data_IF_296543003487
#
_entry.id   IF_296543003487
#
_cell.length_a   1.000
_cell.length_b   1.000
_cell.length_c   1.000
_cell.angle_alpha   90.00
_cell.angle_beta   90.00
_cell.angle_gamma   90.00
#
_symmetry.space_group_name_H-M   'P 1'
#
loop_
_entity.id
_entity.type
_entity.pdbx_description
1 polymer ?
#
# COMPACT_ATOMS: atom_id res chain seq x y z
N UNK A 1 21.40 2.23 18.03
CA UNK A 1 20.17 1.34 18.72
C UNK A 1 19.05 0.65 17.29
N UNK A 2 18.74 -0.09 17.11
CA UNK A 2 18.59 -0.55 15.71
C UNK A 2 16.53 -0.02 16.87
N UNK A 3 16.35 0.73 15.66
CA UNK A 3 14.29 1.17 15.89
C UNK A 3 14.13 1.50 14.35
N UNK A 4 12.57 1.38 14.06
CA UNK A 4 12.38 1.72 12.76
C UNK A 4 12.80 3.21 12.84
N UNK A 5 12.40 3.96 13.92
CA UNK A 5 12.97 5.59 13.59
C UNK A 5 14.11 5.58 13.39
N UNK A 6 15.14 4.90 13.89
CA UNK A 6 16.86 5.17 13.57
C UNK A 6 17.00 4.92 11.72
N UNK A 7 16.41 3.44 11.48
CA UNK A 7 16.57 3.01 10.04
C UNK A 7 15.75 3.89 9.26
N UNK A 8 14.76 4.53 9.49
CA UNK A 8 14.44 5.34 8.47
C UNK A 8 14.68 6.54 8.20
N UNK A 9 15.22 7.10 9.18
CA UNK A 9 16.12 8.40 9.33
C UNK A 9 17.75 7.98 8.48
N UNK A 10 18.30 7.23 8.45
CA UNK A 10 19.12 6.35 7.89
C UNK A 10 18.90 6.73 6.77
N UNK A 11 17.91 6.59 6.46
CA UNK A 11 17.50 6.28 4.67
C UNK A 11 17.31 7.67 4.05
N UNK A 12 16.56 8.11 4.97
CA UNK A 12 16.14 9.90 4.54
C UNK A 12 17.43 10.73 4.67
N UNK A 13 18.74 10.59 5.41
CA UNK A 13 19.85 10.94 5.62
C UNK A 13 20.69 10.75 4.57
N UNK A 14 20.39 9.68 3.34
CA UNK A 14 21.48 9.61 2.69
C UNK A 14 21.26 9.56 1.47
N UNK A 15 21.41 10.48 0.29
CA UNK A 15 20.76 10.59 -1.42
C UNK A 15 20.46 9.67 -2.23
N UNK A 16 21.69 8.41 -2.14
CA UNK A 16 21.60 7.13 -2.81
C UNK A 16 20.16 6.27 -2.38
N UNK A 17 19.73 5.74 -0.86
CA UNK A 17 18.73 5.48 -0.05
C UNK A 17 17.07 5.79 0.02
N UNK A 18 17.51 7.36 -0.06
CA UNK A 18 16.19 8.05 -0.44
C UNK A 18 15.80 7.95 -2.03
N UNK A 19 16.77 8.43 -2.78
CA UNK A 19 15.90 7.87 -4.30
C UNK A 19 15.56 6.70 -4.15
N UNK A 20 16.24 5.67 -4.33
CA UNK A 20 15.80 4.14 -4.32
C UNK A 20 14.76 4.23 -3.19
N UNK A 21 14.26 4.62 -2.19
CA UNK A 21 12.92 4.06 -1.00
C UNK A 21 11.84 4.76 -2.16
N UNK A 22 12.40 6.49 -2.01
CA UNK A 22 11.23 7.22 -2.65
C UNK A 22 10.79 6.63 -4.83
N UNK A 23 11.62 6.03 -5.38
CA UNK A 23 11.65 5.29 -6.82
C UNK A 23 10.25 4.17 -6.20
N UNK A 24 10.86 3.14 -5.57
CA UNK A 24 10.19 2.14 -4.88
C UNK A 24 8.24 2.65 -4.72
N UNK A 25 8.93 3.33 -3.97
CA UNK A 25 7.04 3.92 -2.83
C UNK A 25 6.43 4.78 -4.52
N UNK A 26 7.34 5.62 -5.40
CA UNK A 26 6.40 6.19 -6.38
C UNK A 26 5.73 5.29 -7.31
N UNK A 27 6.77 3.53 -7.83
CA UNK A 27 6.29 2.86 -8.34
C UNK A 27 4.90 1.80 -8.16
N UNK A 28 4.96 1.98 -7.14
CA UNK A 28 4.19 0.73 -6.61
C UNK A 28 2.89 1.67 -6.44
N UNK A 29 2.87 3.37 -6.06
CA UNK A 29 1.21 4.28 -6.37
C UNK A 29 0.96 4.71 -7.29
N UNK A 30 2.10 4.40 -8.47
CA UNK A 30 1.32 4.23 -9.77
C UNK A 30 0.44 3.27 -10.35
N UNK A 31 1.16 2.25 -9.94
CA UNK A 31 0.43 0.62 -10.33
C UNK A 31 -0.53 0.30 -9.93
N UNK A 32 -0.69 1.01 -8.42
CA UNK A 32 -2.17 0.95 -7.64
C UNK A 32 -3.05 2.05 -8.61
N UNK A 33 -2.83 3.28 -9.02
CA UNK A 33 -3.65 4.33 -9.33
C UNK A 33 -3.70 3.77 -10.78
N UNK A 34 -3.18 2.72 -11.70
CA UNK A 34 -3.28 2.59 -12.79
C UNK A 34 -4.39 1.20 -12.65
N UNK A 35 -4.59 0.14 -11.77
CA UNK A 35 -5.23 -0.54 -11.92
C UNK A 35 -6.83 -0.49 -10.63
N UNK A 36 -6.42 0.59 -10.16
CA UNK A 36 -8.16 1.45 -9.57
C UNK A 36 -8.76 2.18 -11.09
N UNK A 37 -7.90 2.51 -11.44
CA UNK A 37 -8.63 3.68 -12.94
C UNK A 37 -9.15 2.60 -13.82
N UNK A 38 -8.40 1.50 -14.04
CA UNK A 38 -8.97 0.23 -14.94
C UNK A 38 -10.30 -0.47 -14.15
N UNK A 39 -10.49 -1.08 -13.19
CA UNK A 39 -11.22 -1.15 -12.34
C UNK A 39 -12.70 -0.71 -12.17
N UNK A 40 -12.06 0.69 -12.36
CA UNK A 40 -13.80 1.74 -12.22
C UNK A 40 -14.13 1.96 -13.82
N UNK A 41 -13.57 1.65 -14.60
CA UNK A 41 -13.92 1.54 -15.89
C UNK A 41 -14.86 0.50 -16.06
N UNK A 42 -13.92 -0.63 -15.71
CA UNK A 42 -14.91 -2.09 -15.91
C UNK A 42 -15.45 -2.82 -14.84
N UNK A 43 -15.96 -2.18 -13.83
CA UNK A 43 -17.22 -2.38 -12.96
C UNK A 43 -18.64 -2.75 -13.89
N UNK A 44 -18.72 -3.61 -13.19
CA UNK A 44 -20.03 -4.39 -13.94
C UNK A 44 -21.27 -3.67 -13.30
N UNK A 45 -22.39 -3.11 -14.57
CA UNK A 45 -23.28 -2.59 -14.31
C UNK A 45 -24.05 -2.38 -12.94
N UNK A 46 -24.69 -3.76 -12.31
CA UNK A 46 -24.86 -4.10 -10.98
C UNK A 46 -24.17 -3.60 -9.97
N UNK A 47 -23.27 -2.86 -9.74
CA UNK A 47 -22.01 -2.44 -9.10
C UNK A 47 -22.11 -0.49 -9.68
N UNK A 48 -22.23 -0.32 -10.10
CA UNK A 48 -21.95 0.55 -11.19
C UNK A 48 -21.81 2.07 -9.65
N UNK A 49 -22.42 2.11 -8.92
CA UNK A 49 -22.62 3.05 -7.89
C UNK A 49 -21.10 2.89 -7.67
N UNK A 50 -20.36 1.93 -7.15
CA UNK A 50 -18.68 1.57 -6.23
C UNK A 50 -17.90 2.11 -7.16
N UNK A 51 -18.03 2.92 -9.02
CA UNK A 51 -17.11 3.48 -9.89
C UNK A 51 -16.26 4.60 -9.10
N UNK A 52 -17.23 5.75 -8.60
CA UNK A 52 -17.22 6.60 -8.17
C UNK A 52 -15.85 6.61 -7.68
N UNK A 53 -15.90 5.77 -6.07
CA UNK A 53 -14.96 5.70 -5.01
C UNK A 53 -13.92 5.05 -5.82
N UNK A 54 -14.09 3.86 -6.36
CA UNK A 54 -12.66 3.18 -6.98
C UNK A 54 -11.90 4.09 -7.69
N UNK A 55 -12.63 4.97 -8.31
CA UNK A 55 -11.66 6.36 -9.24
C UNK A 55 -11.30 7.09 -8.36
N UNK A 56 -11.42 7.61 -7.30
CA UNK A 56 -11.12 8.52 -6.38
C UNK A 56 -10.15 7.71 -5.82
N UNK A 57 -9.89 6.60 -5.05
CA UNK A 57 -8.78 5.89 -4.93
C UNK A 57 -7.85 5.82 -5.93
N UNK A 58 -8.01 5.65 -7.28
CA UNK A 58 -7.07 5.71 -7.66
C UNK A 58 -6.20 7.00 -7.84
N UNK A 59 -7.20 7.72 -8.16
CA UNK A 59 -6.18 9.33 -8.35
C UNK A 59 -6.12 9.92 -6.69
N UNK A 60 -5.79 9.07 -6.07
CA UNK A 60 -4.85 9.64 -4.27
C UNK A 60 -3.91 8.61 -4.93
N UNK A 61 -3.55 7.45 -5.37
CA UNK A 61 -2.48 6.74 -5.40
C UNK A 61 -1.87 7.24 -6.64
N UNK A 62 -2.35 7.46 -7.62
CA UNK A 62 -1.54 8.68 -8.53
C UNK A 62 -0.79 9.86 -8.02
N UNK A 63 -1.93 10.43 -7.01
CA UNK A 63 -1.49 11.61 -6.09
C UNK A 63 0.21 11.65 -5.24
N UNK A 64 0.03 10.07 -4.71
CA UNK A 64 0.73 9.57 -3.83
C UNK A 64 2.05 9.81 -4.30
N UNK A 65 1.80 8.85 -5.64
CA UNK A 65 2.91 8.60 -6.47
C UNK A 65 3.72 10.17 -7.66
N UNK A 66 2.89 11.05 -7.43
CA UNK A 66 3.48 12.52 -7.97
C UNK A 66 4.09 12.97 -6.49
N UNK A 67 3.72 12.97 -5.04
CA UNK A 67 3.97 12.96 -3.90
C UNK A 67 5.84 12.32 -3.62
N UNK A 68 6.06 11.36 -4.34
CA UNK A 68 7.24 10.42 -4.40
C UNK A 68 8.04 11.25 -4.61
N UNK A 69 7.95 11.74 -6.64
CA UNK A 69 8.86 12.29 -7.27
C UNK A 69 8.95 13.69 -7.20
N UNK A 70 7.81 14.18 -6.42
CA UNK A 70 8.18 15.90 -6.03
C UNK A 70 9.07 15.54 -4.37
N UNK A 71 9.22 14.50 -3.58
CA UNK A 71 10.26 14.86 -3.11
C UNK A 71 11.59 14.65 -3.44
N UNK A 72 11.74 13.71 -4.25
CA UNK A 72 13.39 13.35 -5.25
C UNK A 72 13.54 14.85 -5.53
N UNK A 73 12.52 15.37 -6.67
CA UNK A 73 13.00 16.81 -7.49
C UNK A 73 13.33 17.29 -6.45
N UNK A 74 13.27 17.75 -5.35
CA UNK A 74 13.68 18.88 -3.86
C UNK A 74 15.08 18.81 -3.88
N UNK A 75 15.66 17.21 -3.69
CA UNK A 75 16.66 17.12 -3.63
C UNK A 75 17.55 17.10 -5.16
N UNK A 76 16.91 17.63 -6.25
CA UNK A 76 17.20 17.32 -7.34
C UNK A 76 18.04 15.82 -7.72
N UNK A 77 17.23 14.95 -7.65
CA UNK A 77 17.50 13.55 -7.70
C UNK A 77 16.00 13.28 -8.52
N UNK A 78 16.38 12.14 -9.64
CA UNK A 78 15.48 11.55 -10.78
C UNK A 78 15.75 10.36 -10.12
N UNK A 79 14.24 9.88 -10.61
CA UNK A 79 14.00 8.33 -10.09
C UNK A 79 14.72 7.66 -10.43
N UNK A 80 15.08 6.13 -9.87
CA UNK A 80 15.92 5.05 -10.39
C UNK A 80 14.69 3.66 -10.67
N UNK A 81 15.58 2.96 -11.64
CA UNK A 81 14.95 1.95 -11.84
C UNK A 81 14.60 0.39 -10.20
N UNK A 82 13.48 0.29 -10.04
CA UNK A 82 12.60 -0.24 -9.28
C UNK A 82 13.59 -1.85 -9.41
N UNK A 83 14.32 -2.14 -8.38
CA UNK A 83 14.41 -3.67 -8.68
C UNK A 83 13.24 -4.77 -8.47
N UNK A 84 13.15 -5.76 -9.42
CA UNK A 84 11.94 -6.66 -9.09
C UNK A 84 11.46 -7.08 -7.88
N UNK A 85 12.77 -7.61 -7.31
CA UNK A 85 12.14 -8.23 -5.74
C UNK A 85 11.98 -7.20 -4.31
N UNK A 86 11.91 -5.94 -5.27
CA UNK A 86 11.21 -4.88 -4.15
C UNK A 86 10.36 -4.37 -4.65
N UNK A 87 9.82 -4.83 -6.16
CA UNK A 87 8.64 -4.34 -6.35
C UNK A 87 7.13 -5.23 -5.42
N UNK A 88 6.26 -4.55 -4.31
CA UNK A 88 5.23 -5.12 -3.50
C UNK A 88 3.98 -5.62 -4.71
N UNK A 89 3.30 -4.72 -5.26
CA UNK A 89 2.37 -4.58 -6.33
C UNK A 89 2.70 -5.55 -7.34
N UNK A 90 3.83 -6.10 -7.59
CA UNK A 90 4.28 -7.18 -8.83
C UNK A 90 4.23 -8.34 -8.48
N UNK A 91 5.13 -8.38 -6.91
CA UNK A 91 5.24 -9.46 -6.14
C UNK A 91 3.82 -10.40 -5.74
N UNK A 92 2.53 -9.98 -5.51
CA UNK A 92 1.49 -9.85 -5.24
C UNK A 92 1.02 -10.54 -6.79
N UNK A 93 0.76 -9.78 -7.76
CA UNK A 93 0.05 -10.21 -8.98
C UNK A 93 0.74 -11.30 -9.22
N UNK A 94 2.19 -11.77 -9.34
CA UNK A 94 2.73 -12.98 -9.71
C UNK A 94 2.16 -13.98 -9.17
N UNK A 95 1.64 -14.18 -7.82
CA UNK A 95 1.38 -14.57 -6.71
C UNK A 95 -0.35 -15.24 -6.97
N UNK A 96 -0.59 -14.33 -7.91
CA UNK A 96 -2.35 -14.54 -7.82
C UNK A 96 -3.00 -14.11 -7.26
N UNK A 97 -2.63 -12.58 -6.02
CA UNK A 97 -3.36 -11.87 -5.98
C UNK A 97 -3.77 -10.67 -6.08
N UNK A 98 -4.81 -10.20 -6.06
CA UNK A 98 -5.77 -9.08 -6.65
C UNK A 98 -6.55 -9.71 -7.95
N UNK A 99 -6.81 -8.88 -9.26
CA UNK A 99 -7.11 -9.29 -10.28
C UNK A 99 -5.41 -8.97 -11.11
N UNK A 100 -5.80 -10.11 -12.12
CA UNK A 100 -4.64 -10.36 -12.90
C UNK A 100 -4.45 -9.26 -13.88
N UNK A 101 -3.64 -8.34 -14.21
CA UNK A 101 -3.42 -7.07 -15.24
C UNK A 101 -4.11 -7.62 -16.33
N UNK A 102 -3.41 -8.96 -16.62
CA UNK A 102 -4.09 -9.21 -18.16
C UNK A 102 -5.34 -9.44 -18.53
N UNK A 103 -6.46 -9.29 -17.29
CA UNK A 103 -7.79 -9.44 -17.33
C UNK A 103 -7.98 -7.70 -17.62
N UNK A 104 -7.46 -7.08 -16.34
CA UNK A 104 -7.55 -5.70 -16.31
C UNK A 104 -7.42 -4.64 -17.88
N UNK A 105 -6.50 -5.30 -18.90
CA UNK A 105 -6.23 -4.98 -19.93
C UNK A 105 -7.02 -4.84 -20.95
N UNK A 106 -7.98 -6.20 -21.23
CA UNK A 106 -8.96 -5.87 -21.59
C UNK A 106 -10.14 -5.23 -21.21
N UNK A 107 -10.45 -4.86 -22.18
CA UNK A 107 -11.82 -4.12 -22.72
C UNK A 107 -12.89 -4.74 -21.92
N UNK A 108 -13.19 -5.53 -21.03
CA UNK A 108 -14.32 -6.66 -20.62
C UNK A 108 -15.30 -6.38 -19.04
N UNK A 109 -16.44 -6.09 -18.84
CA UNK A 109 -16.88 -6.11 -17.46
C UNK A 109 -16.28 -6.87 -16.99
N UNK A 110 -16.20 -6.72 -15.59
CA UNK A 110 -15.36 -7.25 -14.52
C UNK A 110 -16.91 -8.06 -14.24
N UNK A 111 -16.86 -9.01 -13.48
CA UNK A 111 -17.94 -9.74 -12.56
C UNK A 111 -18.18 -9.02 -11.26
N UNK A 112 -19.51 -9.25 -10.65
CA UNK A 112 -19.29 -9.25 -8.92
C UNK A 112 -18.71 -9.29 -8.20
N UNK A 113 -17.89 -11.21 -9.11
CA UNK A 113 -17.08 -11.77 -8.24
C UNK A 113 -15.71 -11.22 -8.13
N UNK A 114 -14.99 -10.75 -9.31
CA UNK A 114 -13.92 -9.76 -9.30
C UNK A 114 -14.09 -8.73 -8.57
N UNK A 115 -14.98 -8.01 -8.60
CA UNK A 115 -14.60 -6.88 -7.39
C UNK A 115 -14.83 -7.01 -5.80
N UNK A 116 -15.54 -8.48 -5.31
CA UNK A 116 -15.34 -8.85 -4.15
C UNK A 116 -13.87 -9.26 -4.06
N UNK A 117 -13.14 -10.15 -5.20
CA UNK A 117 -11.58 -10.01 -5.07
C UNK A 117 -11.13 -8.95 -4.72
N UNK A 118 -11.35 -7.87 -5.73
CA UNK A 118 -10.61 -6.78 -5.76
C UNK A 118 -10.87 -6.31 -4.28
N UNK A 119 -12.10 -5.81 -3.62
CA UNK A 119 -12.08 -4.74 -2.15
C UNK A 119 -11.68 -5.79 -1.17
N UNK A 120 -11.58 -7.34 -1.33
CA UNK A 120 -10.43 -7.92 -0.22
C UNK A 120 -9.24 -8.08 -0.48
N UNK A 121 -8.49 -8.15 -1.09
CA UNK A 121 -7.30 -7.63 -1.86
C UNK A 121 -7.20 -6.32 -1.39
N UNK A 122 -7.77 -4.61 -1.56
CA UNK A 122 -7.68 -3.82 -1.17
C UNK A 122 -7.59 -3.35 0.01
N UNK A 123 -8.76 -4.33 0.88
CA UNK A 123 -9.08 -4.16 2.39
C UNK A 123 -7.28 -4.44 2.96
N UNK A 124 -6.60 -5.69 2.50
CA UNK A 124 -5.49 -5.90 3.01
C UNK A 124 -4.11 -5.63 2.68
N UNK A 125 -4.22 -5.04 1.49
CA UNK A 125 -2.93 -4.26 1.30
C UNK A 125 -2.85 -2.73 1.77
N UNK A 126 -4.64 -1.58 2.09
CA UNK A 126 -4.64 -0.36 2.47
C UNK A 126 -4.26 -0.74 4.38
N UNK A 127 -4.85 -2.19 4.71
CA UNK A 127 -4.43 -2.37 6.16
C UNK A 127 -3.22 -1.98 6.59
N UNK A 128 -2.24 -2.92 5.39
CA UNK A 128 -0.42 -2.68 5.88
C UNK A 128 -0.07 -1.14 5.47
N UNK A 129 -0.67 -0.43 4.66
CA UNK A 129 -0.55 0.85 4.48
C UNK A 129 -0.72 1.74 5.41
N UNK A 130 -2.00 1.60 5.96
CA UNK A 130 -2.35 1.97 6.93
C UNK A 130 -1.31 1.81 8.27
N UNK A 131 -0.99 0.68 8.69
CA UNK A 131 -0.28 0.50 9.61
C UNK A 131 1.35 1.19 9.59
N UNK A 132 1.44 1.04 8.44
CA UNK A 132 3.03 1.98 7.98
C UNK A 132 2.76 3.34 7.94
N UNK A 133 1.68 3.93 7.73
CA UNK A 133 1.76 5.46 7.55
C UNK A 133 1.48 5.81 8.61
N UNK A 134 1.00 4.80 10.33
CA UNK A 134 0.67 5.29 11.25
C UNK A 134 2.46 5.61 12.32
N UNK A 135 2.65 4.25 11.61
CA UNK A 135 4.27 4.38 12.46
C UNK A 135 5.14 5.71 11.98
N UNK A 136 4.95 5.92 10.29
CA UNK A 136 5.83 6.88 9.93
C UNK A 136 5.57 8.25 10.43
N UNK A 137 3.66 8.41 10.60
CA UNK A 137 3.44 9.97 11.40
C UNK A 137 3.97 9.84 12.29
N UNK A 138 4.18 8.76 13.52
CA UNK A 138 4.09 8.76 15.17
C UNK A 138 5.95 9.22 14.97
N UNK A 139 7.00 9.21 13.86
CA UNK A 139 8.18 9.33 13.89
C UNK A 139 9.00 10.56 13.21
N UNK A 140 7.66 10.97 12.21
CA UNK A 140 8.31 11.34 11.02
C UNK A 140 7.06 12.54 10.42
N UNK A 141 6.35 12.79 11.29
CA UNK A 141 5.12 13.60 11.27
C UNK A 141 5.24 15.01 10.81
N UNK A 142 6.36 15.47 11.85
CA UNK A 142 7.00 17.12 11.85
C UNK A 142 8.01 17.15 11.48
N UNK A 143 8.71 15.60 10.69
CA UNK A 143 10.00 16.03 10.09
C UNK A 143 9.92 16.88 9.04
N UNK A 144 10.67 17.98 8.48
CA UNK A 144 10.75 19.64 7.74
C UNK A 144 10.63 19.08 6.36
N UNK A 145 11.30 17.97 6.08
CA UNK A 145 11.30 17.80 4.47
C UNK A 145 10.17 16.35 4.18
N UNK A 146 9.83 15.71 4.85
CA UNK A 146 9.09 14.31 4.59
C UNK A 146 7.67 14.56 5.12
N UNK A 147 7.39 15.13 6.43
CA UNK A 147 6.10 15.49 7.24
C UNK A 147 4.81 15.80 6.41
N UNK A 148 4.98 16.62 5.79
CA UNK A 148 3.49 16.72 5.23
C UNK A 148 3.45 16.17 3.95
N UNK A 149 3.81 15.43 3.33
CA UNK A 149 3.84 14.11 2.72
C UNK A 149 3.46 12.79 3.40
N UNK A 150 3.99 12.58 4.46
CA UNK A 150 3.66 11.57 5.39
C UNK A 150 2.04 11.86 5.86
N UNK A 151 2.03 12.74 6.41
CA UNK A 151 0.82 13.30 7.14
C UNK A 151 -0.54 13.02 5.58
N UNK A 152 -0.44 13.76 4.77
CA UNK A 152 -1.27 14.06 3.34
C UNK A 152 -1.81 12.69 3.12
N UNK A 153 -0.43 11.36 2.79
CA UNK A 153 -0.69 9.97 2.74
C UNK A 153 -1.61 9.42 3.93
N UNK A 154 -1.16 9.26 4.72
CA UNK A 154 -1.64 8.92 5.84
C UNK A 154 -2.84 8.86 5.80
N UNK A 155 -3.30 10.15 5.85
CA UNK A 155 -5.03 10.95 5.60
C UNK A 155 -5.72 10.41 4.59
N UNK A 156 -5.09 10.10 3.54
CA UNK A 156 -6.03 8.92 2.11
C UNK A 156 -5.97 8.22 2.37
N UNK A 157 -4.82 6.86 3.02
CA UNK A 157 -4.80 5.07 3.20
C UNK A 157 -5.98 5.17 4.57
N UNK A 158 -6.41 6.32 5.68
CA UNK A 158 -7.18 6.21 6.24
C UNK A 158 -8.87 5.77 5.40
N UNK A 159 -8.99 7.10 4.70
CA UNK A 159 -10.12 7.14 3.72
C UNK A 159 -10.06 5.98 3.09
N UNK A 160 -9.05 5.05 1.94
CA UNK A 160 -9.51 3.89 1.44
C UNK A 160 -9.51 2.63 2.29
N UNK A 161 -9.08 2.57 3.23
CA UNK A 161 -9.30 1.53 4.10
C UNK A 161 -10.67 1.58 5.00
N UNK A 162 -11.43 2.85 5.32
CA UNK A 162 -12.48 2.89 5.93
C UNK A 162 -13.67 2.41 4.51
N UNK A 163 -13.26 3.14 3.34
CA UNK A 163 -14.19 2.63 2.08
C UNK A 163 -14.41 1.31 1.58
N UNK A 164 -13.22 0.17 2.00
CA UNK A 164 -13.11 -0.85 1.88
C UNK A 164 -13.81 -1.95 2.60
N UNK A 165 -13.50 -1.06 3.99
CA UNK A 165 -14.59 -2.08 4.63
C UNK A 165 -15.78 -1.87 4.94
N UNK A 166 -16.74 -0.74 4.48
CA UNK A 166 -17.90 -0.61 4.30
C UNK A 166 -18.64 -1.01 3.08
N UNK A 167 -17.42 -0.98 1.33
CA UNK A 167 -17.94 -1.40 0.96
C UNK A 167 -17.99 -3.53 1.37
N UNK A 168 -17.34 -3.92 1.58
CA UNK A 168 -17.44 -5.49 1.90
C UNK A 168 -18.24 -5.55 3.11
N UNK A 169 -18.77 -5.37 3.90
CA UNK A 169 -19.43 -5.28 4.64
C UNK A 169 -21.11 -4.95 4.24
N UNK A 170 -21.32 -3.97 3.25
CA UNK A 170 -22.97 -4.02 2.23
C UNK A 170 -22.64 -5.46 1.36
N UNK A 171 -21.49 -5.92 0.67
CA UNK A 171 -21.44 -7.04 -0.33
C UNK A 171 -21.96 -8.23 0.49
N UNK A 172 -21.47 -8.55 2.16
CA UNK A 172 -21.31 -9.14 2.92
C UNK A 172 -22.64 -9.35 3.32
N UNK A 173 -23.30 -7.98 3.66
CA UNK A 173 -25.11 -7.85 3.89
C UNK A 173 -26.08 -8.98 2.52
N UNK A 174 -25.08 -8.76 1.60
CA UNK A 174 -26.13 -9.34 0.40
C UNK A 174 -25.43 -10.36 -0.17
N UNK A 175 -25.07 -11.25 0.14
CA UNK A 175 -25.14 -12.93 0.21
C UNK A 175 -23.59 -12.93 -0.15
N UNK A 176 -22.38 -12.03 -0.29
CA UNK A 176 -20.47 -12.72 -0.64
C UNK A 176 -20.26 -12.84 0.48
N UNK A 177 -20.86 -12.87 1.93
CA UNK A 177 -19.53 -12.96 2.48
C UNK A 177 -19.21 -14.22 3.08
N UNK A 178 -19.78 -15.28 2.40
CA UNK A 178 -18.25 -16.81 2.66
C UNK A 178 -17.00 -16.53 1.51
N UNK A 179 -17.66 -15.67 0.80
CA UNK A 179 -16.79 -15.65 -0.43
C UNK A 179 -15.74 -14.62 0.07
N UNK A 180 -16.31 -12.99 0.89
CA UNK A 180 -14.86 -12.29 1.58
C UNK A 180 -14.34 -12.75 2.22
N UNK A 181 -14.99 -13.82 2.97
CA UNK A 181 -14.01 -14.15 4.14
C UNK A 181 -12.94 -15.04 3.92
N UNK A 182 -13.23 -15.98 2.45
CA UNK A 182 -12.55 -17.09 1.81
C UNK A 182 -11.27 -16.00 1.51
N UNK A 183 -11.80 -15.39 0.19
CA UNK A 183 -10.55 -14.14 -0.51
C UNK A 183 -9.65 -13.48 0.74
N UNK A 184 -10.31 -12.55 1.69
CA UNK A 184 -9.45 -12.16 2.69
C UNK A 184 -8.33 -12.89 3.30
N UNK A 185 -8.98 -14.19 3.89
CA UNK A 185 -7.63 -15.02 4.35
C UNK A 185 -7.06 -15.33 3.54
N UNK A 186 -6.87 -15.91 2.06
CA UNK A 186 -6.02 -16.41 1.39
C UNK A 186 -5.00 -15.27 0.83
N UNK A 187 -5.66 -13.65 0.99
CA UNK A 187 -4.87 -12.69 0.34
C UNK A 187 -3.96 -11.83 2.02
N UNK A 188 -4.57 -12.17 3.07
CA UNK A 188 -3.41 -12.03 3.70
C UNK A 188 -2.68 -13.03 4.55
N UNK A 189 -2.94 -13.85 4.42
CA UNK A 189 -1.80 -15.16 4.48
C UNK A 189 -0.82 -15.30 3.26
N UNK A 190 -1.32 -14.72 2.17
CA UNK A 190 -0.17 -14.50 1.05
C UNK A 190 0.80 -13.47 1.40
N UNK A 191 -0.25 -12.44 1.67
CA UNK A 191 0.69 -10.85 1.55
C UNK A 191 1.62 -11.01 2.67
N UNK A 192 1.23 -11.40 4.12
CA UNK A 192 2.39 -11.72 5.09
C UNK A 192 4.34 -12.04 4.88
N UNK A 193 3.84 -13.34 3.79
CA UNK A 193 4.39 -13.65 3.14
C UNK A 193 5.54 -13.05 2.44
N UNK A 194 5.06 -12.21 1.08
CA UNK A 194 5.45 -11.19 0.50
C UNK A 194 5.84 -9.52 0.89
N UNK A 195 5.08 -9.45 2.31
CA UNK A 195 5.90 -8.44 2.99
C UNK A 195 7.38 -8.73 3.50
N UNK A 196 7.29 -10.02 4.09
CA UNK A 196 8.26 -10.35 4.36
C UNK A 196 9.67 -10.18 3.60
N UNK A 197 9.25 -11.02 2.15
CA UNK A 197 10.19 -11.52 1.07
C UNK A 197 10.76 -9.68 0.75
N UNK A 198 9.79 -8.74 0.35
CA UNK A 198 9.81 -7.31 -0.30
C UNK A 198 10.54 -7.00 1.10
N UNK A 199 10.30 -6.99 2.59
CA UNK A 199 11.17 -6.63 3.48
C UNK A 199 12.70 -6.30 3.44
N UNK A 200 12.73 -7.88 3.31
CA UNK A 200 14.02 -8.29 2.64
C UNK A 200 15.23 -8.02 2.04
N UNK A 201 14.24 -8.00 1.00
CA UNK A 201 15.07 -7.23 -0.61
C UNK A 201 15.34 -5.79 -0.16
N UNK A 202 14.19 -5.10 0.20
CA UNK A 202 14.26 -3.81 0.12
C UNK A 202 15.87 -3.23 1.71
N UNK A 203 15.61 -4.28 2.54
CA UNK A 203 16.50 -4.08 3.50
C UNK A 203 18.29 -4.56 2.87
N UNK A 204 18.00 -5.45 2.20
CA UNK A 204 19.24 -6.14 1.39
C UNK A 204 19.67 -4.74 0.73
N UNK A 205 18.96 -4.07 -0.43
CA UNK A 205 19.34 -3.03 -0.96
C UNK A 205 20.15 -1.80 -0.34
N UNK A 206 18.76 -1.36 0.82
CA UNK A 206 19.24 -0.08 1.60
C UNK A 206 20.60 -0.74 2.28
N UNK A 207 20.66 -1.95 3.02
CA UNK A 207 22.11 -2.34 3.48
C UNK A 207 23.30 -2.07 2.88
N UNK A 208 23.43 -2.10 1.61
CA UNK A 208 24.35 -2.18 -0.08
C UNK A 208 25.18 -0.85 0.33
N UNK A 209 23.90 0.04 -0.15
CA UNK A 209 23.73 1.73 -0.09
C UNK A 209 24.36 2.28 0.62
N UNK A 210 23.87 2.16 2.40
CA UNK A 210 24.86 2.70 3.54
C UNK A 210 25.55 2.12 4.17
N UNK A 211 25.98 0.73 3.33
CA UNK A 211 27.05 0.11 3.45
C UNK A 211 26.84 -0.63 5.16
N UNK A 212 25.76 -0.79 5.69
CA UNK A 212 25.71 -1.36 6.84
C UNK A 212 26.55 -2.59 7.29
N UNK A 213 27.36 -2.94 8.34
CA UNK A 213 27.74 -3.70 9.33
C UNK A 213 27.29 -5.19 9.20
N UNK A 214 27.64 -6.20 8.44
CA UNK A 214 26.95 -7.70 8.22
C UNK A 214 26.15 -8.00 9.51
N UNK A 215 26.73 -7.44 11.17
CA UNK A 215 25.65 -7.60 12.08
C UNK A 215 24.79 -7.12 12.11
N UNK A 216 24.74 -5.64 11.58
CA UNK A 216 23.36 -4.68 11.09
C UNK A 216 22.07 -5.47 10.68
N UNK A 217 22.94 -6.13 9.31
CA UNK A 217 22.02 -6.60 8.22
C UNK A 217 21.62 -7.72 8.98
N UNK A 218 21.78 -8.71 9.40
CA UNK A 218 21.82 -9.72 10.07
C UNK A 218 20.47 -10.01 11.53
N UNK A 219 20.73 -8.57 12.23
CA UNK A 219 19.73 -8.36 12.97
C UNK A 219 17.99 -8.09 12.70
N UNK A 220 18.90 -7.01 11.24
CA UNK A 220 17.21 -6.58 10.49
C UNK A 220 16.51 -7.74 10.05
N UNK A 221 17.15 -8.75 9.29
CA UNK A 221 16.51 -9.80 8.66
C UNK A 221 16.05 -10.60 9.79
N UNK A 222 16.54 -10.79 11.11
CA UNK A 222 16.29 -11.84 12.07
C UNK A 222 14.58 -10.92 12.61
N UNK A 223 14.90 -9.59 12.55
CA UNK A 223 13.68 -8.86 13.11
C UNK A 223 12.23 -9.15 12.32
N UNK A 224 12.49 -8.79 10.94
CA UNK A 224 11.81 -9.33 9.56
C UNK A 224 11.10 -10.94 9.82
N UNK A 225 12.26 -11.49 10.15
CA UNK A 225 11.57 -13.08 10.78
C UNK A 225 10.70 -13.11 11.71
N UNK A 226 11.22 -12.39 12.69
CA UNK A 226 10.37 -12.38 14.32
C UNK A 226 9.12 -12.09 13.90
N UNK A 227 8.86 -11.06 12.98
CA UNK A 227 7.24 -10.37 12.34
C UNK A 227 6.72 -10.92 12.05
N UNK A 228 7.47 -11.85 11.08
CA UNK A 228 6.82 -12.76 9.72
C UNK A 228 5.99 -13.85 10.91
N UNK A 229 6.65 -14.48 11.63
CA UNK A 229 6.25 -15.49 12.70
C UNK A 229 5.01 -14.71 13.61
N UNK A 230 5.35 -13.54 14.14
CA UNK A 230 3.88 -13.14 14.95
C UNK A 230 2.81 -13.02 13.93
N UNK A 231 3.39 -12.24 12.41
CA UNK A 231 1.92 -12.75 11.77
C UNK A 231 1.26 -13.74 11.30
N UNK A 232 2.33 -14.88 11.34
CA UNK A 232 1.72 -16.03 10.91
C UNK A 232 0.85 -16.93 11.74
N UNK A 233 1.54 -16.51 13.04
CA UNK A 233 1.02 -17.01 14.06
C UNK A 233 -0.81 -16.52 14.53
N UNK A 234 -0.83 -15.33 14.43
CA UNK A 234 -2.22 -14.60 14.60
C UNK A 234 -2.13 -12.69 14.46
N UNK A 235 -1.06 -12.56 14.06
CA UNK A 235 -1.30 -10.66 13.31
C UNK A 235 -1.91 -10.24 12.28
N UNK A 236 -2.39 -11.85 11.18
CA UNK A 236 -2.99 -11.77 10.09
C UNK A 236 -4.37 -11.02 10.22
N UNK A 237 -4.47 -11.98 11.60
CA UNK A 237 -6.57 -11.50 11.46
C UNK A 237 -6.78 -9.94 11.49
N UNK A 238 -5.90 -8.88 11.82
CA UNK A 238 -6.54 -7.42 11.56
C UNK A 238 -6.72 -6.93 10.52
N UNK A 239 -6.13 -7.79 9.12
CA UNK A 239 -6.66 -7.77 7.82
C UNK A 239 -7.53 -7.91 7.22
N UNK A 240 -8.04 -9.08 8.40
CA UNK A 240 -9.17 -9.83 7.85
C UNK A 240 -10.53 -9.13 8.79
N UNK A 241 -10.44 -8.65 9.90
CA UNK A 241 -11.43 -8.06 10.74
C UNK A 241 -12.18 -7.05 10.18
N UNK A 242 -13.38 -6.99 10.10
CA UNK A 242 -14.70 -5.82 8.98
C UNK A 242 -15.23 -5.47 10.11
N UNK A 243 -14.64 -4.11 10.72
CA UNK A 243 -15.21 -3.33 11.26
C UNK A 243 -15.58 -2.32 11.13
N UNK A 244 -16.56 -0.73 11.10
CA UNK A 244 -16.82 0.38 11.14
C UNK A 244 -15.50 1.02 11.15
N UNK A 245 -15.04 1.61 10.67
CA UNK A 245 -13.78 2.16 10.94
C UNK A 245 -14.20 4.08 12.30
N UNK A 246 -13.90 4.36 13.30
CA UNK A 246 -14.41 5.70 13.51
C UNK A 246 -14.05 6.18 12.48
N UNK A 247 -14.88 7.26 11.80
CA UNK A 247 -14.78 8.12 11.11
C UNK A 247 -14.17 9.64 11.55
N UNK A 248 -12.88 9.86 11.43
CA UNK A 248 -12.22 10.79 11.72
C UNK A 248 -12.51 11.91 10.63
N UNK A 249 -13.57 12.63 11.00
CA UNK A 249 -14.14 13.86 9.99
C UNK A 249 -14.60 13.45 8.43
N UNK A 250 -15.51 13.84 8.50
CA UNK A 250 -16.24 13.35 6.69
C UNK A 250 -15.66 14.40 6.04
N UNK A 251 -14.89 13.77 4.97
CA UNK A 251 -14.61 14.78 3.76
C UNK A 251 -15.37 13.89 2.63
N UNK A 252 -17.00 14.51 2.93
CA UNK A 252 -18.06 14.13 1.46
C UNK A 252 -17.65 15.65 0.59
N UNK A 253 -16.60 16.06 0.32
CA UNK A 253 -15.90 17.08 -0.52
C UNK A 253 -14.81 16.29 -2.04
N UNK A 254 -15.25 17.36 -3.28
CA UNK A 254 -14.62 17.13 -4.31
C UNK A 254 -12.92 17.07 -3.54
N UNK A 255 -12.23 16.05 -4.52
CA UNK A 255 -10.53 16.24 -3.81
C UNK A 255 -9.87 17.25 -4.27
N UNK A 256 -9.42 17.83 -3.02
CA UNK A 256 -8.56 19.24 -2.93
C UNK A 256 -7.69 19.32 -3.64
N UNK A 257 -7.61 20.49 -4.73
CA UNK A 257 -6.51 20.84 -5.44
C UNK A 257 -4.86 20.02 -5.54
N UNK A 258 -4.37 20.03 -5.90
CA UNK A 258 -3.11 19.40 -5.88
C UNK A 258 -1.97 20.52 -5.02
N UNK A 259 -1.68 20.59 -3.78
CA UNK A 259 -0.84 21.75 -3.15
C UNK A 259 0.65 22.03 -4.67
N UNK A 260 0.29 23.35 -5.46
CA UNK A 260 1.56 23.70 -5.27
C UNK A 260 2.67 23.40 -4.48
N UNK A 261 3.91 22.84 -5.45
CA UNK A 261 5.43 22.47 -4.62
C UNK A 261 5.96 23.24 -4.93
#
# INVERSE_FOLDING_TARGET
MLSARSLFQEIIDSDDSYQLFCSIAASGEAQGGWENARIAALVPESMRDMAPRITRHGADEDKHGRIFNALLKKRQLEPVPVPPDTDYTMLLERQGIGLAHDKLRRDESLSEQDIVVYLSHSRVTEQRAADQMEMLTKYFGDHPEVGKAIRQISHDEDNHLAYCHEELLRLAAEGHGRTIHRVLRESALAEIRIYRDVSLAVMSHMGRLLKWPRAKSAALAAGIHAMYAYERLGGWHRMITLRMPERRGALDGPPAPAPAF
#
